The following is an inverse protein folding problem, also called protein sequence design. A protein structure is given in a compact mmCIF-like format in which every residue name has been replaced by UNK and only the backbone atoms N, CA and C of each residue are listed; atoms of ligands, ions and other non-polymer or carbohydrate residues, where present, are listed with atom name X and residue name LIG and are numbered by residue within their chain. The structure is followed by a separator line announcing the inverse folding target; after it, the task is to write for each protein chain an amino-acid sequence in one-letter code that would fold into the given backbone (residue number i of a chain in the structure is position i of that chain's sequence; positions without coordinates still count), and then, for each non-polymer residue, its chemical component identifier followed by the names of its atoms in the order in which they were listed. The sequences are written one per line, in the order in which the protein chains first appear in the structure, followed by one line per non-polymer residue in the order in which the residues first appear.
data_IF_389612356724
#
_entry.id   IF_389612356724
#
_cell.length_a   1.000
_cell.length_b   1.000
_cell.length_c   1.000
_cell.angle_alpha   90.00
_cell.angle_beta   90.00
_cell.angle_gamma   90.00
#
_symmetry.space_group_name_H-M   'P 1'
#
loop_
_entity.id
_entity.type
_entity.pdbx_description
1 polymer ?
#
# COMPACT_ATOMS: atom_id res chain seq x y z
N UNK A 1 -5.35 3.87 -23.37
CA UNK A 1 -4.32 3.04 -22.58
C UNK A 1 -4.74 2.79 -21.13
N UNK A 2 -4.88 1.22 -21.38
CA UNK A 2 -5.22 0.07 -20.06
C UNK A 2 -3.96 0.54 -19.08
N UNK A 3 -4.15 1.11 -17.78
CA UNK A 3 -3.04 0.88 -16.97
C UNK A 3 -2.57 -0.65 -16.59
N UNK A 4 -1.12 -0.32 -16.67
CA UNK A 4 -1.20 -2.02 -16.12
C UNK A 4 -1.45 -2.59 -14.89
N UNK A 5 -1.53 -4.06 -14.58
CA UNK A 5 -2.08 -4.48 -13.37
C UNK A 5 -1.37 -3.98 -12.32
N UNK A 6 -2.02 -3.58 -11.24
CA UNK A 6 -1.12 -3.25 -9.86
C UNK A 6 -0.64 -4.35 -9.78
N UNK A 7 -0.65 -5.61 -9.64
CA UNK A 7 -0.03 -6.96 -9.42
C UNK A 7 -0.02 -8.01 -10.62
N UNK A 8 1.43 -8.77 -10.34
CA UNK A 8 1.70 -9.43 -11.52
C UNK A 8 1.08 -10.92 -11.22
N UNK A 9 0.88 -11.53 -12.16
CA UNK A 9 -0.51 -12.85 -11.99
C UNK A 9 0.38 -13.59 -10.86
N UNK A 10 1.99 -13.96 -10.98
CA UNK A 10 2.94 -14.97 -9.88
C UNK A 10 2.28 -14.29 -8.88
N UNK A 11 1.98 -13.33 -8.39
CA UNK A 11 1.91 -12.41 -7.23
C UNK A 11 0.53 -12.51 -7.04
N UNK A 12 -0.35 -12.92 -7.62
CA UNK A 12 -2.10 -12.29 -7.54
C UNK A 12 -2.75 -13.26 -5.88
N UNK A 13 -2.19 -14.47 -6.24
CA UNK A 13 -2.91 -15.20 -5.04
C UNK A 13 -2.27 -15.02 -3.92
N UNK A 14 -1.16 -14.96 -3.53
CA UNK A 14 -0.22 -14.71 -2.12
C UNK A 14 -0.57 -13.46 -1.70
N UNK A 15 -0.49 -12.53 -2.68
CA UNK A 15 -1.27 -10.87 -2.09
C UNK A 15 -2.11 -10.49 -1.93
N UNK A 16 -3.47 -11.31 -2.22
CA UNK A 16 -4.74 -11.12 -1.94
C UNK A 16 -4.92 -11.92 -0.52
N UNK A 17 -4.22 -13.00 -0.40
CA UNK A 17 -4.01 -14.04 1.18
C UNK A 17 -3.61 -13.28 1.87
N UNK A 18 -2.38 -12.69 1.71
CA UNK A 18 -1.83 -11.77 2.98
C UNK A 18 -2.59 -10.21 3.23
N UNK A 19 -3.37 -10.02 2.14
CA UNK A 19 -3.92 -8.32 2.65
C UNK A 19 -5.31 -9.29 3.46
N UNK A 20 -5.97 -9.89 2.92
CA UNK A 20 -7.29 -10.85 3.77
C UNK A 20 -6.68 -10.88 5.09
N UNK A 21 -5.75 -11.90 5.36
CA UNK A 21 -5.15 -11.62 6.77
C UNK A 21 -5.08 -10.56 7.54
N UNK A 22 -4.32 -9.14 6.75
CA UNK A 22 -3.59 -8.27 7.46
C UNK A 22 -4.87 -7.35 7.91
N UNK A 23 -6.46 -7.42 6.63
CA UNK A 23 -7.48 -6.62 6.75
C UNK A 23 -8.19 -7.26 8.34
N UNK A 24 -8.00 -8.69 8.26
CA UNK A 24 -8.51 -9.42 9.32
C UNK A 24 -7.78 -8.99 10.66
N UNK A 25 -6.65 -8.92 10.74
CA UNK A 25 -5.67 -8.76 11.83
C UNK A 25 -6.16 -7.02 12.52
N UNK A 26 -6.29 -6.31 11.45
CA UNK A 26 -6.11 -5.11 12.13
C UNK A 26 -7.39 -4.28 12.16
N UNK A 27 -8.54 -4.96 11.25
CA UNK A 27 -9.83 -4.58 10.90
C UNK A 27 -10.99 -5.59 11.87
N UNK A 28 -10.42 -6.69 11.46
CA UNK A 28 -11.56 -7.84 11.94
C UNK A 28 -12.49 -7.29 11.87
N UNK A 29 -13.93 -8.12 11.94
CA UNK A 29 -15.44 -7.70 11.28
C UNK A 29 -16.10 -6.24 11.16
N UNK A 30 -15.33 -5.47 12.55
CA UNK A 30 -15.88 -4.30 12.96
C UNK A 30 -15.65 -3.51 11.47
N UNK A 31 -17.13 -2.76 11.38
CA UNK A 31 -17.68 -1.70 10.21
C UNK A 31 -18.01 -0.90 10.50
N UNK A 32 -17.25 0.13 10.02
CA UNK A 32 -16.43 0.65 9.03
C UNK A 32 -15.04 0.18 9.19
N UNK A 33 -14.32 -0.03 8.11
CA UNK A 33 -12.52 -0.53 8.89
C UNK A 33 -12.35 0.90 9.43
N UNK A 34 -11.35 0.68 9.99
CA UNK A 34 -10.52 1.89 10.64
C UNK A 34 -9.21 1.49 10.43
N UNK A 35 -8.25 1.14 10.18
CA UNK A 35 -6.74 1.00 9.70
C UNK A 35 -7.34 0.97 8.08
N UNK A 36 -5.92 2.07 7.57
CA UNK A 36 -5.61 1.38 6.42
C UNK A 36 -4.32 0.73 6.11
N UNK A 37 -3.84 0.14 5.03
CA UNK A 37 -2.84 -0.07 4.89
C UNK A 37 -2.63 -0.50 3.07
N UNK A 38 -0.91 -0.31 3.01
CA UNK A 38 -0.74 -0.63 1.66
C UNK A 38 0.58 -1.70 1.52
N UNK A 39 0.36 -2.82 0.95
CA UNK A 39 1.46 -3.70 0.94
C UNK A 39 2.12 -3.77 -0.61
N UNK A 40 3.81 -3.39 -0.31
CA UNK A 40 4.54 -3.32 -1.16
C UNK A 40 5.04 -4.70 -1.32
N UNK A 41 5.68 -5.20 -2.62
CA UNK A 41 5.75 -6.29 -3.00
C UNK A 41 7.01 -6.04 -4.18
N UNK A 42 8.31 -6.04 -4.04
CA UNK A 42 9.10 -6.39 -5.15
C UNK A 42 10.33 -7.55 -5.09
N UNK A 43 11.00 -7.72 -6.16
CA UNK A 43 11.83 -8.53 -6.16
C UNK A 43 13.53 -7.96 -5.75
N UNK A 44 14.35 -8.75 -4.93
CA UNK A 44 15.58 -8.23 -4.67
C UNK A 44 16.20 -8.00 -5.07
N UNK A 45 17.13 -6.80 -5.67
CA UNK A 45 17.94 -6.33 -6.48
C UNK A 45 17.16 -5.97 -8.18
N UNK A 46 15.88 -5.99 -7.62
CA UNK A 46 15.40 -5.70 -8.97
C UNK A 46 14.16 -4.15 -8.30
N UNK A 47 14.62 -3.64 -7.47
CA UNK A 47 13.81 -2.46 -6.61
C UNK A 47 13.82 -0.95 -7.52
N UNK A 48 14.58 -0.64 -8.01
CA UNK A 48 14.95 0.42 -8.21
C UNK A 48 14.98 0.00 -10.09
N UNK A 49 14.02 0.80 -10.77
CA UNK A 49 13.77 0.90 -12.16
C UNK A 49 13.18 -0.24 -12.77
N UNK A 50 13.09 -1.39 -11.64
CA UNK A 50 12.02 -2.46 -11.79
C UNK A 50 10.55 -2.40 -11.36
N UNK A 51 9.59 -3.09 -11.50
CA UNK A 51 8.21 -3.66 -10.58
C UNK A 51 7.95 -3.64 -9.35
N UNK A 52 7.53 -2.87 -8.93
CA UNK A 52 6.78 -2.70 -7.89
C UNK A 52 5.54 -3.07 -7.80
N UNK A 53 5.14 -4.48 -7.33
CA UNK A 53 3.62 -4.79 -6.95
C UNK A 53 3.22 -4.34 -5.95
N UNK A 54 1.81 -3.79 -6.07
CA UNK A 54 0.88 -3.38 -5.01
C UNK A 54 -0.02 -3.33 -4.41
N UNK A 55 -1.13 -3.53 -3.53
CA UNK A 55 -2.03 -4.17 -2.90
C UNK A 55 -2.49 -3.27 -1.70
N UNK A 56 -3.84 -2.76 -1.63
CA UNK A 56 -4.25 -1.99 -0.32
C UNK A 56 -5.92 -2.28 0.17
N UNK A 57 -6.05 -1.70 1.36
CA UNK A 57 -7.48 -2.54 1.68
C UNK A 57 -8.27 -0.74 1.30
N UNK A 58 -7.19 0.51 0.95
CA UNK A 58 -7.89 1.50 0.67
C UNK A 58 -8.40 2.23 -0.52
N UNK A 59 -9.08 2.82 -1.04
CA UNK A 59 -8.77 3.71 -2.26
C UNK A 59 -8.05 4.24 -2.78
N UNK A 60 -7.82 4.33 -4.46
CA UNK A 60 -6.79 5.10 -4.67
C UNK A 60 -6.25 6.34 -3.89
N UNK A 61 -7.09 7.11 -3.84
CA UNK A 61 -6.55 8.45 -3.42
C UNK A 61 -6.35 8.19 -2.08
N UNK A 62 -6.48 7.41 -1.22
CA UNK A 62 -5.91 7.60 0.40
C UNK A 62 -4.75 6.79 -0.05
N UNK A 63 -4.82 5.75 -0.94
CA UNK A 63 -3.87 4.92 -0.93
C UNK A 63 -2.33 5.58 -1.50
N UNK A 64 -2.16 6.69 -2.51
CA UNK A 64 -2.02 7.93 -3.31
C UNK A 64 -1.67 9.02 -1.68
N UNK A 65 -1.92 9.56 -0.97
CA UNK A 65 -2.28 9.87 0.04
C UNK A 65 -0.95 9.42 1.24
N UNK A 66 -1.31 8.25 1.56
CA UNK A 66 -0.06 7.29 2.42
C UNK A 66 1.40 7.60 1.97
N UNK A 67 1.49 7.35 0.66
CA UNK A 67 2.88 6.86 0.09
C UNK A 67 3.35 8.44 -0.31
N UNK A 68 2.58 9.62 -0.30
CA UNK A 68 3.09 10.64 -0.39
C UNK A 68 3.96 10.93 1.48
N UNK A 69 2.65 11.03 2.16
CA UNK A 69 3.01 10.91 3.53
C UNK A 69 4.58 10.13 3.83
N UNK A 70 4.53 8.89 3.80
CA UNK A 70 5.43 8.09 3.64
C UNK A 70 6.58 8.81 3.31
N UNK A 71 6.67 9.33 2.03
CA UNK A 71 7.69 9.67 0.74
C UNK A 71 8.54 10.67 1.90
N UNK A 72 7.74 11.72 2.40
CA UNK A 72 8.04 13.19 2.91
C UNK A 72 8.60 12.90 4.36
N UNK A 73 8.03 11.98 4.97
CA UNK A 73 8.74 11.74 6.44
C UNK A 73 10.30 10.90 5.94
N UNK A 74 10.26 9.93 5.10
CA UNK A 74 11.49 9.29 4.60
C UNK A 74 12.39 10.01 4.16
N UNK A 75 12.24 11.07 3.29
CA UNK A 75 13.00 12.27 2.66
C UNK A 75 13.69 13.52 3.34
N UNK A 76 13.17 13.11 5.14
CA UNK A 76 13.18 14.48 6.20
C UNK A 76 12.67 15.76 5.18
N UNK A 77 11.49 15.79 4.43
CA UNK A 77 10.88 17.05 4.11
C UNK A 77 9.54 17.08 5.02
N UNK A 78 9.43 16.34 5.90
CA UNK A 78 8.07 16.13 6.93
C UNK A 78 8.69 16.99 7.85
N UNK A 79 7.34 18.37 8.01
CA UNK A 79 7.20 19.09 8.95
C UNK A 79 6.64 19.01 9.55
N UNK A 80 6.84 18.46 10.80
CA UNK A 80 5.91 18.28 12.34
C UNK A 80 5.19 19.90 12.22
N UNK A 81 3.90 19.44 11.62
CA UNK A 81 2.65 20.55 11.90
C UNK A 81 1.70 20.86 11.15
N UNK A 82 0.49 20.50 11.04
CA UNK A 82 -0.64 21.13 10.05
C UNK A 82 -2.27 20.26 10.57
N UNK A 83 -2.00 20.19 12.18
CA UNK A 83 -3.52 20.50 13.01
C UNK A 83 -3.67 20.60 14.07
N UNK A 84 -3.27 22.17 14.41
CA UNK A 84 -4.17 22.52 15.33
C UNK A 84 -5.86 22.32 15.55
#
# INVERSE_FOLDING_TARGET
MSRPDPIQARYRADMNAIAGALDQQFNGDARPRKIAFVLLVAEFGQIDGGRVNYISNADRADTISMMKEWIARAEGRYQEGGRA
#
